data_IF_021492878270
#
_entry.id   IF_021492878270
#
_cell.length_a   1.000
_cell.length_b   1.000
_cell.length_c   1.000
_cell.angle_alpha   90.00
_cell.angle_beta   90.00
_cell.angle_gamma   90.00
#
_symmetry.space_group_name_H-M   'P 1'
#
loop_
_entity.id
_entity.type
_entity.pdbx_description
1 polymer ?
#
# COMPACT_ATOMS: atom_id res chain seq x y z
N UNK A 1 -5.44 -15.43 12.93
CA UNK A 1 -4.58 -14.70 13.42
C UNK A 1 -4.53 -13.70 13.13
N UNK A 2 -4.00 -12.63 13.64
CA UNK A 2 -4.35 -11.32 13.13
C UNK A 2 -2.83 -11.15 12.13
N UNK A 3 -2.51 -10.33 11.58
CA UNK A 3 -1.12 -9.80 10.94
C UNK A 3 -1.44 -8.32 11.03
N UNK A 4 -0.47 -7.53 11.05
CA UNK A 4 -0.38 -5.80 10.86
C UNK A 4 0.71 -6.12 9.91
N UNK A 5 0.62 -4.72 8.90
CA UNK A 5 0.93 -4.83 7.27
C UNK A 5 0.65 -2.51 7.34
N UNK A 6 1.66 -2.14 6.60
CA UNK A 6 1.35 -1.36 5.75
C UNK A 6 1.26 -1.15 4.16
N UNK A 7 1.31 -0.54 3.87
CA UNK A 7 0.99 -0.44 2.35
C UNK A 7 1.70 1.21 1.96
N UNK A 8 2.44 1.84 1.11
CA UNK A 8 2.84 2.93 1.49
C UNK A 8 2.91 3.42 -0.13
N UNK A 9 2.17 4.95 -0.18
CA UNK A 9 2.67 5.10 -1.72
C UNK A 9 3.15 6.70 -1.92
N UNK A 10 4.17 6.57 -2.49
CA UNK A 10 5.06 7.55 -2.73
C UNK A 10 4.63 8.71 -3.59
N UNK A 11 4.67 10.01 -3.15
CA UNK A 11 3.63 10.68 -4.23
C UNK A 11 5.02 11.87 -4.39
N UNK A 12 5.10 12.26 -6.00
CA UNK A 12 6.04 13.10 -6.54
C UNK A 12 5.43 14.35 -6.95
N UNK A 13 4.12 14.82 -6.69
CA UNK A 13 3.04 15.33 -7.44
C UNK A 13 2.62 15.62 -8.57
N UNK A 14 3.13 14.13 -9.23
CA UNK A 14 2.74 14.08 -10.69
C UNK A 14 2.48 12.05 -11.08
N UNK A 15 2.88 11.34 -10.32
CA UNK A 15 3.41 10.18 -10.26
C UNK A 15 2.93 9.53 -9.31
N UNK A 16 3.16 8.01 -8.61
CA UNK A 16 3.05 7.26 -7.70
C UNK A 16 3.97 6.10 -7.59
N UNK A 17 4.94 6.12 -6.98
CA UNK A 17 6.22 4.78 -6.95
C UNK A 17 5.44 3.63 -7.00
N UNK A 18 5.65 2.79 -7.57
CA UNK A 18 4.74 0.99 -7.93
C UNK A 18 6.16 0.34 -7.65
N UNK A 19 5.88 -0.79 -6.94
CA UNK A 19 7.15 -1.80 -7.24
C UNK A 19 6.26 -3.00 -7.70
N UNK A 20 6.84 -3.10 -8.56
CA UNK A 20 6.19 -4.24 -9.78
C UNK A 20 6.99 -6.05 -8.66
N UNK A 21 6.36 -7.08 -8.23
CA UNK A 21 6.86 -8.04 -7.56
C UNK A 21 7.18 -9.16 -8.86
N UNK A 22 8.42 -8.79 -8.86
CA UNK A 22 9.50 -9.44 -10.14
C UNK A 22 10.58 -10.18 -9.37
N UNK A 23 10.93 -10.37 -8.32
CA UNK A 23 12.45 -10.61 -8.57
C UNK A 23 11.97 -12.14 -7.04
N UNK A 24 10.83 -12.52 -6.39
CA UNK A 24 10.77 -13.46 -5.67
C UNK A 24 9.69 -15.01 -6.23
N UNK A 25 9.82 -15.84 -6.05
CA UNK A 25 9.63 -16.64 -6.78
C UNK A 25 7.93 -17.23 -5.97
N UNK A 26 6.75 -16.86 -6.28
CA UNK A 26 6.10 -18.03 -5.63
C UNK A 26 5.64 -16.85 -4.70
N UNK A 27 6.17 -15.65 -4.84
CA UNK A 27 5.54 -14.42 -3.90
C UNK A 27 3.72 -14.44 -4.62
N UNK A 28 2.69 -14.09 -3.74
CA UNK A 28 1.64 -14.15 -3.21
C UNK A 28 1.06 -12.97 -4.41
N UNK A 29 2.13 -11.50 -4.66
CA UNK A 29 1.90 -10.89 -5.47
C UNK A 29 2.58 -10.92 -6.66
N UNK A 30 3.29 -11.74 -7.02
CA UNK A 30 3.83 -12.16 -8.34
C UNK A 30 3.39 -11.45 -9.44
N UNK A 31 4.55 -10.64 -10.15
CA UNK A 31 3.65 -9.86 -11.36
C UNK A 31 2.67 -8.63 -11.62
N UNK A 32 2.17 -8.51 -10.11
CA UNK A 32 1.77 -7.18 -9.66
C UNK A 32 2.37 -6.04 -9.62
N UNK A 33 1.85 -5.01 -9.18
CA UNK A 33 2.32 -3.71 -9.08
C UNK A 33 1.72 -3.27 -7.86
N UNK A 34 2.49 -3.27 -6.67
CA UNK A 34 1.82 -2.90 -5.77
C UNK A 34 2.26 -1.59 -4.80
N UNK A 35 2.08 -0.75 -4.00
CA UNK A 35 3.08 0.06 -3.02
C UNK A 35 3.80 -0.87 -2.27
N UNK A 36 4.86 0.01 -1.59
CA UNK A 36 5.71 -0.48 -0.95
C UNK A 36 5.34 -0.47 0.66
N UNK A 37 6.23 -1.52 1.11
CA UNK A 37 5.47 -1.85 2.64
C UNK A 37 5.81 -2.93 3.24
N UNK A 38 5.56 -3.65 4.44
CA UNK A 38 5.41 -5.20 4.57
C UNK A 38 4.84 -5.35 5.82
N UNK A 39 5.40 -5.64 6.83
CA UNK A 39 5.00 -6.37 7.96
C UNK A 39 5.20 -5.55 9.17
N UNK A 40 4.43 -4.90 10.13
CA UNK A 40 4.47 -4.33 11.53
C UNK A 40 5.77 -5.26 11.93
N UNK A 41 6.52 -4.43 12.76
CA UNK A 41 7.57 -5.52 13.53
C UNK A 41 6.93 -5.42 15.38
N UNK A 42 7.25 -6.33 15.90
CA UNK A 42 7.08 -6.17 17.30
C UNK A 42 7.70 -4.54 17.88
N UNK A 43 6.74 -3.82 18.39
CA UNK A 43 7.16 -2.65 18.92
C UNK A 43 7.32 -1.25 18.13
N UNK A 44 6.95 -1.96 17.00
CA UNK A 44 7.08 -0.89 15.86
C UNK A 44 5.54 0.04 16.04
N UNK A 45 5.58 1.73 16.05
CA UNK A 45 4.13 1.98 15.22
C UNK A 45 4.21 1.51 13.85
N UNK A 46 2.75 2.21 13.29
CA UNK A 46 3.00 1.62 12.00
C UNK A 46 3.45 3.22 11.19
N UNK A 47 4.18 4.01 11.44
CA UNK A 47 4.25 4.98 11.22
C UNK A 47 6.14 4.88 11.08
N UNK A 48 6.49 3.87 11.82
CA UNK A 48 8.16 3.46 12.18
C UNK A 48 8.13 2.02 11.19
N UNK A 49 7.24 1.15 11.23
CA UNK A 49 7.36 0.07 9.75
C UNK A 49 7.03 0.99 8.31
N UNK A 50 6.39 1.94 8.28
CA UNK A 50 6.44 2.57 6.90
C UNK A 50 8.35 3.21 6.59
N UNK A 51 8.38 4.21 7.53
CA UNK A 51 9.33 4.75 7.24
C UNK A 51 10.62 3.30 7.36
N UNK A 52 10.86 2.40 7.77
CA UNK A 52 11.55 1.67 7.80
C UNK A 52 11.67 0.41 6.47
N UNK A 53 10.46 0.21 5.48
CA UNK A 53 10.07 -0.59 4.78
C UNK A 53 10.80 0.46 3.16
N UNK A 54 9.98 1.43 3.15
CA UNK A 54 10.31 2.28 2.13
C UNK A 54 11.59 2.84 2.36
N UNK A 55 12.46 3.16 2.94
CA UNK A 55 13.95 3.09 3.39
C UNK A 55 14.55 1.74 2.86
N UNK A 56 13.99 0.48 3.51
CA UNK A 56 14.61 -1.15 2.72
C UNK A 56 14.78 -1.01 1.21
N UNK A 57 12.83 -1.27 0.78
CA UNK A 57 12.87 -1.12 -0.22
C UNK A 57 13.08 -0.17 -1.67
N UNK A 58 13.45 0.90 -1.00
CA UNK A 58 13.82 2.08 -2.36
C UNK A 58 15.00 3.12 -2.10
N UNK A 59 15.16 2.75 -0.79
CA UNK A 59 15.96 4.02 -0.74
C UNK A 59 15.72 5.47 -0.52
N UNK A 60 14.38 5.66 0.10
CA UNK A 60 14.16 7.03 0.18
C UNK A 60 13.45 6.95 1.36
N UNK A 61 13.81 8.44 1.85
CA UNK A 61 14.05 8.55 3.03
C UNK A 61 12.87 9.70 3.36
N UNK A 62 11.75 9.08 4.08
CA UNK A 62 10.60 10.06 4.29
C UNK A 62 10.40 11.32 5.15
N UNK A 63 9.66 11.93 5.04
CA UNK A 63 10.11 13.33 5.33
C UNK A 63 8.30 14.27 5.60
N UNK A 64 7.56 13.62 5.02
CA UNK A 64 5.67 14.01 5.39
C UNK A 64 5.09 13.13 5.04
N UNK A 65 4.54 12.46 5.58
CA UNK A 65 3.47 11.11 5.55
C UNK A 65 2.04 11.47 6.33
N UNK A 66 1.12 10.83 5.16
CA UNK A 66 -0.16 11.12 5.58
C UNK A 66 -0.68 9.63 6.10
N UNK A 67 -1.29 9.17 7.20
CA UNK A 67 -2.27 7.52 7.21
C UNK A 67 -3.78 8.31 6.93
N UNK A 68 -3.85 7.36 5.30
CA UNK A 68 -4.87 7.77 4.45
C UNK A 68 -6.13 6.70 4.65
N UNK A 69 -5.28 5.81 5.50
CA UNK A 69 -7.04 4.57 5.55
C UNK A 69 -6.40 3.36 5.98
N UNK A 70 -7.44 2.53 6.93
CA UNK A 70 -7.09 1.44 7.56
C UNK A 70 -7.88 0.25 6.48
N UNK A 71 -7.29 -1.05 6.24
CA UNK A 71 -7.79 -2.24 5.22
C UNK A 71 -7.94 -3.24 5.75
N UNK A 72 -8.96 -4.09 5.84
CA UNK A 72 -9.27 -5.23 6.67
C UNK A 72 -9.15 -6.23 5.71
N UNK A 73 -7.94 -7.60 5.61
CA UNK A 73 -8.39 -8.29 4.27
C UNK A 73 -8.46 -9.68 5.28
N UNK A 74 -10.19 -9.83 5.53
CA UNK A 74 -9.76 -11.24 5.88
C UNK A 74 -9.40 -12.22 5.05
N UNK A 75 -8.93 -13.39 6.47
CA UNK A 75 -8.26 -14.37 5.59
C UNK A 75 -7.43 -14.30 4.22
N UNK A 76 -7.06 -13.36 4.09
CA UNK A 76 -6.25 -13.06 2.73
C UNK A 76 -5.10 -13.61 2.33
N UNK A 77 -4.16 -14.84 3.65
CA UNK A 77 -3.10 -15.58 3.40
C UNK A 77 -4.09 -16.72 4.47
N UNK A 78 -3.72 -18.07 4.21
CA UNK A 78 -4.42 -19.19 4.61
C UNK A 78 -4.22 -18.68 6.81
N UNK A 79 -5.45 -18.81 7.21
CA UNK A 79 -5.41 -18.67 8.84
C UNK A 79 -5.06 -17.33 9.14
N UNK A 80 -4.96 -16.42 8.46
CA UNK A 80 -4.46 -14.86 8.51
C UNK A 80 -5.30 -14.05 8.23
N UNK A 81 -5.91 -13.35 9.30
CA UNK A 81 -6.58 -11.92 8.83
C UNK A 81 -5.64 -10.33 8.82
N UNK A 82 -5.38 -9.70 7.62
CA UNK A 82 -4.51 -8.62 7.51
C UNK A 82 -5.61 -7.59 8.26
N UNK A 83 -4.50 -6.47 8.80
CA UNK A 83 -4.99 -5.45 8.95
C UNK A 83 -3.94 -4.72 8.23
N UNK A 84 -4.13 -3.64 7.44
CA UNK A 84 -2.88 -2.74 6.39
C UNK A 84 -3.36 -1.50 6.83
N UNK A 85 -2.20 -0.34 7.21
CA UNK A 85 -2.34 0.79 7.24
C UNK A 85 -1.51 1.41 5.86
N UNK A 86 -2.73 2.32 5.22
CA UNK A 86 -2.04 2.65 4.47
C UNK A 86 -1.71 4.69 4.38
N UNK A 87 -0.44 4.61 3.62
CA UNK A 87 -0.12 5.78 3.98
C UNK A 87 0.12 6.16 2.65
N UNK A 88 0.28 7.97 2.63
CA UNK A 88 0.83 8.24 1.22
C UNK A 88 1.84 9.64 1.48
N UNK A 89 3.43 9.10 1.31
CA UNK A 89 4.17 9.91 1.51
C UNK A 89 4.62 11.06 0.30
N UNK A 90 4.22 12.18 0.90
CA UNK A 90 4.51 13.63 -0.15
C UNK A 90 5.49 14.26 -0.04
N UNK A 91 6.33 14.36 0.94
CA UNK A 91 8.01 14.78 0.93
C UNK A 91 8.89 13.85 1.35
N UNK A 92 10.07 13.61 0.58
CA UNK A 92 10.99 12.71 0.65
C UNK A 92 12.13 13.31 -0.12
N UNK A 93 13.52 12.28 0.31
CA UNK A 93 14.60 12.40 -0.36
C UNK A 93 15.40 11.65 -0.26
N UNK A 94 16.57 11.45 -1.00
CA UNK A 94 17.60 10.85 -1.45
C UNK A 94 17.08 9.93 -2.90
N UNK A 95 17.74 8.22 -3.73
CA UNK A 95 17.90 8.22 -4.49
C UNK A 95 17.11 6.88 -4.70
N UNK A 96 16.41 6.45 -5.94
CA UNK A 96 16.16 5.25 -5.78
C UNK A 96 17.24 4.19 -5.54
N UNK A 97 17.26 2.83 -5.05
CA UNK A 97 18.04 1.51 -5.23
C UNK A 97 17.41 0.76 -6.31
N UNK A 98 18.41 -0.22 -6.52
CA UNK A 98 17.67 -1.78 -7.38
C UNK A 98 17.22 -2.71 -5.75
N UNK A 99 15.65 -2.49 -5.74
CA UNK A 99 14.74 -2.73 -5.07
C UNK A 99 14.77 -4.64 -4.62
N UNK A 100 15.32 -5.07 -3.58
CA UNK A 100 15.31 -6.59 -3.55
C UNK A 100 13.97 -7.38 -3.55
N UNK A 101 12.98 -6.24 -3.32
CA UNK A 101 11.53 -6.78 -3.61
C UNK A 101 10.95 -6.97 -5.40
N UNK A 102 11.54 -5.78 -6.19
CA UNK A 102 11.21 -6.28 -7.27
C UNK A 102 11.71 -4.89 -7.98
N UNK A 103 10.81 -4.45 -8.97
CA UNK A 103 11.58 -3.20 -9.87
C UNK A 103 10.56 -2.14 -9.40
N UNK A 104 10.78 -0.82 -9.52
CA UNK A 104 10.14 0.10 -8.66
C UNK A 104 10.08 1.35 -10.47
N UNK A 105 8.85 1.52 -10.21
CA UNK A 105 8.59 2.34 -11.22
C UNK A 105 8.12 3.47 -10.91
N UNK A 106 8.22 4.97 -11.46
CA UNK A 106 7.56 6.13 -11.03
C UNK A 106 6.30 5.92 -12.36
N UNK A 107 4.88 6.00 -11.98
CA UNK A 107 3.89 5.56 -12.84
C UNK A 107 2.65 7.28 -12.66
N UNK A 108 2.90 7.31 -13.71
CA UNK A 108 1.57 8.58 -14.21
C UNK A 108 0.85 8.19 -13.08
N UNK A 109 -0.21 9.47 -12.59
CA UNK A 109 -1.37 9.25 -12.44
C UNK A 109 -2.79 8.87 -13.19
N UNK A 110 -2.32 8.89 -14.45
CA UNK A 110 -3.36 8.42 -15.41
C UNK A 110 -3.27 7.14 -15.91
N UNK A 111 -1.89 6.33 -15.38
CA UNK A 111 -1.46 5.48 -15.89
C UNK A 111 -1.89 3.95 -14.81
N UNK A 112 -1.93 4.88 -13.33
CA UNK A 112 -1.63 3.74 -12.36
C UNK A 112 -2.85 2.71 -12.29
N UNK A 113 -4.46 3.22 -12.33
CA UNK A 113 -4.97 1.95 -12.58
C UNK A 113 -5.54 1.44 -13.57
N UNK A 114 -4.08 1.74 -14.74
CA UNK A 114 -4.42 0.38 -15.80
C UNK A 114 -3.03 -0.79 -15.54
N UNK A 115 -2.65 -0.66 -14.18
CA UNK A 115 -1.28 -1.54 -13.95
C UNK A 115 -1.87 -2.96 -13.82
N UNK A 116 -1.61 -4.07 -13.86
CA UNK A 116 -1.71 -5.08 -13.26
C UNK A 116 -1.71 -5.28 -11.78
N UNK A 117 -2.55 -5.35 -11.25
CA UNK A 117 -2.60 -5.66 -9.61
C UNK A 117 -3.90 -6.43 -9.06
N UNK A 118 -4.02 -6.00 -7.83
CA UNK A 118 -5.13 -6.61 -7.33
C UNK A 118 -6.49 -6.09 -7.29
N UNK A 119 -7.67 -6.09 -7.93
CA UNK A 119 -8.79 -5.79 -7.83
C UNK A 119 -8.82 -4.64 -6.87
N UNK A 120 -8.62 -5.29 -5.42
CA UNK A 120 -8.77 -4.19 -4.54
C UNK A 120 -7.90 -3.22 -4.48
N UNK A 121 -6.61 -3.62 -4.84
CA UNK A 121 -5.61 -2.08 -4.70
C UNK A 121 -6.31 -1.09 -6.10
N UNK A 122 -7.20 -1.47 -6.81
CA UNK A 122 -7.18 -0.15 -8.30
C UNK A 122 -8.18 0.15 -7.17
N UNK A 123 -8.97 -0.20 -6.62
CA UNK A 123 -10.29 0.36 -5.63
C UNK A 123 -9.85 1.40 -4.70
N UNK A 124 -9.26 0.85 -4.02
CA UNK A 124 -8.47 2.21 -2.72
C UNK A 124 -7.54 2.77 -3.58
N UNK A 125 -6.54 2.44 -4.29
CA UNK A 125 -5.89 3.83 -5.10
C UNK A 125 -6.52 4.46 -5.93
N UNK A 126 -7.88 4.72 -6.24
CA UNK A 126 -8.57 4.96 -6.90
C UNK A 126 -8.80 6.67 -5.96
N UNK A 127 -9.41 5.79 -4.55
CA UNK A 127 -9.76 6.68 -3.48
C UNK A 127 -8.10 7.78 -3.47
N UNK A 128 -6.98 7.16 -3.14
CA UNK A 128 -5.78 8.24 -2.92
C UNK A 128 -6.07 9.04 -4.09
N UNK A 129 -5.84 8.64 -5.11
CA UNK A 129 -5.86 9.65 -6.35
C UNK A 129 -7.27 10.83 -6.72
N UNK A 130 -8.50 10.16 -5.73
CA UNK A 130 -9.32 11.27 -5.89
C UNK A 130 -9.57 12.25 -4.82
N UNK A 131 -8.49 11.97 -3.82
CA UNK A 131 -8.34 12.74 -2.63
C UNK A 131 -9.21 12.43 -1.07
N UNK A 132 -9.65 11.04 -1.59
CA UNK A 132 -10.83 11.15 -0.28
C UNK A 132 -10.62 11.12 0.80
N UNK A 133 -11.46 10.94 1.75
CA UNK A 133 -11.42 11.15 3.06
C UNK A 133 -10.80 10.09 3.84
N UNK A 134 -10.34 9.94 4.98
CA UNK A 134 -9.78 8.93 5.74
C UNK A 134 -10.71 8.11 5.38
N UNK A 135 -10.56 6.60 5.31
CA UNK A 135 -11.10 5.32 5.07
C UNK A 135 -10.80 4.48 5.99
N UNK A 136 -12.01 3.35 6.41
CA UNK A 136 -11.61 2.13 6.79
C UNK A 136 -12.53 0.55 6.52
N UNK A 137 -11.85 0.49 5.33
CA UNK A 137 -12.50 -0.62 4.20
C UNK A 137 -12.03 -1.76 4.61
N UNK A 138 -12.80 -2.56 4.06
CA UNK A 138 -12.88 -4.52 4.26
C UNK A 138 -12.97 -4.81 3.01
N UNK A 139 -11.91 -5.68 2.46
CA UNK A 139 -11.72 -6.44 1.12
C UNK A 139 -12.22 -7.96 1.32
N UNK A 140 -13.20 -8.65 0.87
CA UNK A 140 -13.07 -9.57 0.93
C UNK A 140 -12.45 -10.44 -0.55
N UNK A 141 -11.73 -11.22 -0.66
CA UNK A 141 -10.80 -12.27 -1.30
C UNK A 141 -10.89 -13.39 -1.45
N UNK A 142 -11.48 -14.55 -2.04
CA UNK A 142 -11.64 -16.31 -1.91
C UNK A 142 -10.83 -16.74 -2.90
N UNK A 143 -10.25 -17.21 -2.88
CA UNK A 143 -9.12 -18.40 -3.81
C UNK A 143 -8.18 -17.33 -4.71
N UNK A 144 -8.24 -15.99 -4.16
CA UNK A 144 -6.87 -15.35 -4.88
C UNK A 144 -8.04 -14.02 -5.64
N UNK A 145 -9.42 -14.30 -5.34
CA UNK A 145 -10.18 -13.79 -5.87
C UNK A 145 -11.27 -12.58 -5.42
N UNK A 146 -10.55 -11.08 -5.96
CA UNK A 146 -11.77 -10.57 -5.40
C UNK A 146 -13.37 -10.71 -5.43
N UNK A 147 -14.17 -10.56 -4.37
CA UNK A 147 -15.54 -10.67 -4.00
C UNK A 147 -16.03 -9.53 -3.68
N UNK A 148 -15.78 -8.91 -2.71
CA UNK A 148 -16.69 -7.68 -2.52
C UNK A 148 -16.01 -6.60 -1.43
N UNK A 149 -16.21 -5.54 -1.43
CA UNK A 149 -15.37 -4.92 0.07
C UNK A 149 -16.45 -3.66 0.57
N UNK A 150 -16.52 -3.34 1.99
CA UNK A 150 -16.92 -2.26 2.45
C UNK A 150 -16.45 -1.57 2.39
N UNK A 151 -16.90 -0.26 2.54
CA UNK A 151 -16.04 1.24 3.16
C UNK A 151 -16.68 2.23 4.38
N UNK A 152 -16.06 3.13 4.99
CA UNK A 152 -16.73 3.83 5.48
C UNK A 152 -15.70 5.04 5.40
N UNK A 153 -15.94 6.38 4.72
CA UNK A 153 -14.95 7.44 4.98
C UNK A 153 -15.25 8.42 6.04
N UNK A 154 -14.23 8.87 6.57
CA UNK A 154 -14.40 9.52 7.73
C UNK A 154 -14.20 11.14 7.55
N UNK A 155 -15.01 12.29 8.20
CA UNK A 155 -14.57 13.55 7.20
C UNK A 155 -13.80 14.55 8.96
N UNK A 156 -13.06 15.19 8.41
CA UNK A 156 -12.37 15.90 9.55
C UNK A 156 -13.18 16.59 10.44
N UNK A 157 -13.99 17.52 9.70
CA UNK A 157 -14.87 18.06 10.91
C UNK A 157 -16.01 17.29 11.30
N UNK A 158 -16.06 16.33 11.34
CA UNK A 158 -17.32 15.92 12.54
C UNK A 158 -16.58 15.72 13.55
N UNK A 159 -17.74 16.35 14.25
CA UNK A 159 -17.23 16.69 15.66
C UNK A 159 -18.61 16.62 16.47
#
# INVERSE_FOLDING_TARGET
MTRLATICYIDNGKELLLLKRDKKPNDVHEGKYIGVGGKIEAGESPEECAIREIFEETGLKVHKMALKGIITFPEFTPEHDWYTYVFRVTEFSGELIDSPEGTLEWVPYNQVLSKPTWQGDLIFMSWLLEKRPFFSAKFIYENGEYIRHQVEFYTTNEQ
#
